data_IF_739450934689
#
_entry.id   IF_739450934689
#
_cell.length_a   1.000
_cell.length_b   1.000
_cell.length_c   1.000
_cell.angle_alpha   90.00
_cell.angle_beta   90.00
_cell.angle_gamma   90.00
#
_symmetry.space_group_name_H-M   'P 1'
#
loop_
_entity.id
_entity.type
_entity.pdbx_description
1 polymer ?
#
# COMPACT_ATOMS: atom_id res chain seq x y z
N UNK A 1 -27.65 78.93 -20.86
CA UNK A 1 -26.39 79.20 -20.64
C UNK A 1 -25.69 77.84 -19.99
N UNK A 2 -24.18 77.76 -20.76
CA UNK A 2 -23.13 76.77 -20.53
C UNK A 2 -23.27 75.72 -20.82
N UNK A 3 -23.47 74.61 -21.28
CA UNK A 3 -21.77 74.16 -22.24
C UNK A 3 -20.70 74.00 -21.44
N UNK A 4 -20.53 72.71 -21.36
CA UNK A 4 -19.73 71.93 -21.23
C UNK A 4 -19.33 70.44 -21.15
N UNK A 5 -19.01 70.05 -22.59
CA UNK A 5 -17.59 69.02 -22.14
C UNK A 5 -17.34 67.83 -21.84
N UNK A 6 -18.09 66.83 -22.77
CA UNK A 6 -17.44 65.92 -22.72
C UNK A 6 -16.22 65.21 -23.37
N UNK A 7 -15.63 65.06 -22.02
CA UNK A 7 -14.06 65.01 -22.97
C UNK A 7 -14.22 63.10 -23.26
N UNK A 8 -14.32 62.88 -24.08
CA UNK A 8 -13.89 61.19 -24.46
C UNK A 8 -12.53 60.83 -24.01
N UNK A 9 -12.06 59.79 -22.85
CA UNK A 9 -10.91 59.23 -22.59
C UNK A 9 -10.66 58.38 -23.41
N UNK A 10 -9.83 58.88 -24.23
CA UNK A 10 -9.43 57.88 -25.75
C UNK A 10 -8.22 56.59 -24.92
N UNK A 11 -8.48 55.78 -25.04
CA UNK A 11 -7.64 54.40 -24.43
C UNK A 11 -6.70 54.49 -25.58
N UNK A 12 -5.33 54.16 -25.23
CA UNK A 12 -4.17 54.38 -25.57
C UNK A 12 -3.93 52.68 -25.82
N UNK A 13 -3.68 52.13 -26.99
CA UNK A 13 -3.61 50.45 -27.33
C UNK A 13 -2.43 50.81 -26.67
N UNK A 14 -1.77 49.25 -25.97
CA UNK A 14 -0.73 49.09 -25.20
C UNK A 14 0.01 48.46 -26.32
N UNK A 15 0.49 49.01 -27.20
CA UNK A 15 2.06 48.54 -28.14
C UNK A 15 3.01 48.43 -27.45
N UNK A 16 3.68 46.90 -27.13
CA UNK A 16 4.48 46.92 -26.58
C UNK A 16 5.39 45.39 -26.56
N UNK A 17 4.86 44.39 -27.94
CA UNK A 17 5.25 43.23 -28.20
C UNK A 17 6.58 44.00 -28.32
N UNK A 18 7.76 43.48 -27.85
CA UNK A 18 9.02 43.79 -28.71
C UNK A 18 9.18 43.30 -30.21
N UNK A 19 9.36 43.78 -31.01
CA UNK A 19 9.79 44.00 -32.17
C UNK A 19 10.87 43.04 -32.11
N UNK A 20 10.81 41.72 -32.15
CA UNK A 20 12.01 40.67 -32.68
C UNK A 20 13.15 41.08 -33.49
N UNK A 21 13.91 41.82 -33.11
CA UNK A 21 15.07 41.99 -34.26
C UNK A 21 15.25 40.91 -35.22
N UNK A 22 15.22 41.79 -36.09
CA UNK A 22 15.80 40.56 -37.82
C UNK A 22 16.97 40.47 -37.55
N UNK A 23 18.41 40.86 -36.48
CA UNK A 23 19.13 40.01 -36.47
C UNK A 23 19.40 38.85 -35.58
N UNK A 24 18.10 39.06 -34.42
CA UNK A 24 17.73 37.21 -34.14
C UNK A 24 17.32 35.95 -34.64
N UNK A 25 16.70 36.77 -35.44
CA UNK A 25 16.17 35.71 -37.15
C UNK A 25 17.55 35.14 -37.54
N UNK A 26 18.55 35.84 -37.95
CA UNK A 26 19.41 35.95 -38.38
C UNK A 26 20.79 34.70 -38.29
N UNK A 27 20.74 34.24 -36.96
CA UNK A 27 21.41 33.90 -35.78
C UNK A 27 20.95 32.61 -35.77
N UNK A 28 19.78 31.72 -36.23
CA UNK A 28 19.20 30.35 -36.23
C UNK A 28 19.25 29.75 -35.09
N UNK A 29 18.28 30.88 -33.80
CA UNK A 29 17.47 29.88 -32.82
C UNK A 29 16.61 29.43 -33.38
N UNK A 30 16.44 28.12 -32.73
CA UNK A 30 15.70 27.20 -33.37
C UNK A 30 14.28 28.01 -32.49
N UNK A 31 13.06 28.47 -33.28
CA UNK A 31 12.13 28.84 -33.09
C UNK A 31 11.19 27.37 -31.67
N UNK A 32 11.30 27.74 -30.53
CA UNK A 32 10.46 27.34 -29.70
C UNK A 32 9.31 26.55 -30.04
N UNK A 33 8.74 26.96 -30.77
CA UNK A 33 7.69 25.86 -31.71
C UNK A 33 8.09 24.12 -32.57
N UNK A 34 9.60 24.02 -32.48
CA UNK A 34 9.79 22.88 -32.77
C UNK A 34 10.17 21.76 -32.37
N UNK A 35 10.16 21.77 -30.58
CA UNK A 35 10.90 21.00 -29.88
C UNK A 35 9.59 20.35 -29.37
N UNK A 36 9.04 19.44 -30.20
CA UNK A 36 8.13 18.33 -29.47
C UNK A 36 8.46 17.83 -28.42
N UNK A 37 7.69 18.48 -27.04
CA UNK A 37 8.00 18.28 -26.14
C UNK A 37 7.70 16.77 -25.76
N UNK A 38 8.58 15.90 -25.16
CA UNK A 38 8.64 14.33 -25.09
C UNK A 38 7.43 14.08 -24.16
N UNK A 39 6.68 13.25 -24.43
CA UNK A 39 5.46 12.50 -23.82
C UNK A 39 5.83 11.69 -22.63
N UNK A 40 7.21 11.47 -23.11
CA UNK A 40 7.84 10.50 -21.82
C UNK A 40 7.65 10.20 -20.08
N UNK A 41 7.79 11.88 -19.82
CA UNK A 41 7.90 12.05 -18.27
C UNK A 41 5.75 12.03 -17.91
N UNK A 42 5.12 11.96 -18.88
CA UNK A 42 3.79 12.12 -18.54
C UNK A 42 3.47 10.51 -18.48
N UNK A 43 4.17 9.72 -19.56
CA UNK A 43 3.77 8.13 -19.38
C UNK A 43 4.40 7.46 -17.79
N UNK A 44 5.51 8.15 -17.38
CA UNK A 44 6.06 7.91 -16.36
C UNK A 44 5.56 8.06 -15.18
N UNK A 45 5.24 9.33 -15.07
CA UNK A 45 4.07 9.55 -13.97
C UNK A 45 2.67 8.87 -14.18
N UNK A 46 2.23 8.52 -15.15
CA UNK A 46 0.86 7.76 -15.09
C UNK A 46 1.19 6.23 -14.41
N UNK A 47 2.31 5.78 -14.87
CA UNK A 47 2.42 4.52 -14.55
C UNK A 47 3.32 4.71 -13.14
N UNK A 48 3.31 5.89 -12.30
CA UNK A 48 3.91 5.81 -11.15
C UNK A 48 2.26 5.81 -10.09
N UNK A 49 1.33 6.62 -11.26
CA UNK A 49 0.16 6.58 -10.21
C UNK A 49 -0.67 5.68 -10.08
N UNK A 50 -1.19 4.52 -11.35
CA UNK A 50 -1.26 2.82 -12.04
C UNK A 50 -0.72 2.24 -10.44
N UNK A 51 0.65 2.14 -10.63
CA UNK A 51 1.23 0.92 -9.94
C UNK A 51 1.00 1.50 -8.02
N UNK A 52 1.24 2.81 -7.99
CA UNK A 52 0.62 3.39 -6.26
C UNK A 52 -0.80 2.69 -6.02
N UNK A 53 -1.87 2.66 -7.14
CA UNK A 53 -3.27 2.51 -7.40
C UNK A 53 -3.36 1.12 -7.26
N UNK A 54 -2.53 0.30 -7.45
CA UNK A 54 -2.64 -1.22 -7.35
C UNK A 54 -2.20 -1.91 -6.11
N UNK A 55 -1.20 -1.31 -5.59
CA UNK A 55 -0.43 -1.25 -4.75
C UNK A 55 -1.31 -0.78 -2.83
N UNK A 56 -2.03 0.31 -3.37
CA UNK A 56 -3.29 0.48 -2.24
C UNK A 56 -4.68 -0.52 -2.82
N UNK A 57 -4.82 -0.97 -3.47
CA UNK A 57 -6.04 -1.81 -3.47
C UNK A 57 -5.68 -3.21 -3.10
N UNK A 58 -4.35 -3.40 -3.51
CA UNK A 58 -3.82 -4.72 -3.07
C UNK A 58 -3.68 -4.56 -1.49
N UNK A 59 -2.83 -3.46 -0.57
CA UNK A 59 -3.32 -3.23 0.81
C UNK A 59 -4.36 -3.47 1.55
N UNK A 60 -5.44 -2.58 0.72
CA UNK A 60 -6.73 -2.69 1.54
C UNK A 60 -7.75 -3.97 1.34
N UNK A 61 -6.86 -4.73 0.78
CA UNK A 61 -7.75 -6.60 0.46
C UNK A 61 -6.77 -7.42 1.63
N UNK A 62 -5.45 -7.21 1.61
CA UNK A 62 -4.41 -7.52 2.73
C UNK A 62 -4.85 -7.32 3.81
N UNK A 63 -4.94 -6.21 3.70
CA UNK A 63 -5.42 -5.97 5.44
C UNK A 63 -6.78 -6.71 5.77
N UNK A 64 -7.95 -6.55 5.21
CA UNK A 64 -8.99 -7.65 5.55
C UNK A 64 -8.51 -8.98 5.59
N UNK A 65 -7.89 -9.25 4.38
CA UNK A 65 -7.49 -10.69 5.00
C UNK A 65 -6.51 -10.65 6.20
N UNK A 66 -5.64 -10.44 6.27
CA UNK A 66 -4.65 -10.70 8.14
C UNK A 66 -6.30 -10.41 9.31
N UNK A 67 -6.71 -9.61 8.78
CA UNK A 67 -7.72 -9.10 10.03
C UNK A 67 -8.48 -9.94 10.35
N UNK A 68 -9.10 -11.07 8.80
CA UNK A 68 -10.35 -12.49 9.36
C UNK A 68 -9.42 -13.01 10.54
N UNK A 69 -8.59 -13.01 11.36
CA UNK A 69 -7.68 -13.82 12.65
C UNK A 69 -9.02 -13.19 13.25
N UNK A 70 -9.26 -12.22 13.58
CA UNK A 70 -9.80 -11.47 14.40
C UNK A 70 -11.36 -12.06 14.39
N UNK A 71 -11.96 -12.91 13.43
CA UNK A 71 -13.47 -13.15 13.37
C UNK A 71 -12.88 -15.04 13.85
N UNK A 72 -11.76 -15.48 13.28
CA UNK A 72 -11.41 -16.69 14.02
C UNK A 72 -10.01 -17.50 13.41
N UNK A 73 -9.44 -18.12 13.90
CA UNK A 73 -7.93 -19.03 13.69
C UNK A 73 -8.61 -19.52 11.93
N UNK A 74 -9.73 -20.36 12.29
CA UNK A 74 -10.27 -20.75 10.80
C UNK A 74 -10.46 -20.12 9.38
N UNK A 75 -11.12 -18.86 10.24
CA UNK A 75 -11.24 -17.73 8.84
C UNK A 75 -10.20 -17.61 8.20
N UNK A 76 -9.22 -17.28 9.32
CA UNK A 76 -7.90 -16.81 8.69
C UNK A 76 -7.57 -18.04 7.70
N UNK A 77 -6.77 -19.28 8.09
CA UNK A 77 -6.85 -20.29 7.66
C UNK A 77 -7.32 -20.84 6.08
N UNK A 78 -8.89 -20.86 6.32
CA UNK A 78 -9.35 -20.88 4.99
C UNK A 78 -9.35 -19.56 3.52
N UNK A 79 -9.23 -18.31 4.70
CA UNK A 79 -8.50 -17.42 3.44
C UNK A 79 -7.50 -17.80 2.92
N UNK A 80 -6.52 -18.27 3.79
CA UNK A 80 -5.15 -18.56 3.43
C UNK A 80 -5.05 -19.58 2.52
N UNK A 81 -5.30 -21.06 2.79
CA UNK A 81 -5.96 -21.49 1.51
C UNK A 81 -6.24 -21.60 0.21
N UNK A 82 -7.34 -20.77 0.53
CA UNK A 82 -7.65 -20.00 -1.20
C UNK A 82 -7.04 -19.40 -1.50
N UNK A 83 -6.11 -18.92 -1.44
CA UNK A 83 -4.77 -18.20 -2.22
C UNK A 83 -3.78 -19.02 -2.50
N UNK A 84 -3.78 -20.01 -1.51
CA UNK A 84 -3.09 -21.42 -2.35
C UNK A 84 -3.90 -22.06 -3.59
N UNK A 85 -4.97 -21.60 -3.45
CA UNK A 85 -5.94 -22.16 -4.93
C UNK A 85 -6.74 -23.59 -4.40
N UNK A 86 -6.95 -23.39 -3.39
CA UNK A 86 -7.95 -24.55 -2.77
C UNK A 86 -9.19 -24.89 -3.69
N UNK A 87 -9.94 -23.15 -4.03
CA UNK A 87 -11.11 -23.10 -4.84
C UNK A 87 -10.53 -23.85 -6.54
N UNK A 88 -10.00 -24.10 -6.96
CA UNK A 88 -9.11 -24.55 -8.33
C UNK A 88 -8.58 -25.72 -8.36
N UNK A 89 -7.78 -26.07 -7.71
CA UNK A 89 -6.76 -27.31 -7.09
C UNK A 89 -7.47 -28.28 -6.19
N UNK A 90 -7.14 -29.70 -6.70
CA UNK A 90 -7.68 -30.57 -5.32
C UNK A 90 -6.69 -30.55 -4.56
N UNK A 91 -5.62 -30.06 -4.34
CA UNK A 91 -4.61 -29.76 -3.14
C UNK A 91 -4.26 -28.29 -3.09
N UNK A 92 -4.18 -27.28 -1.48
CA UNK A 92 -3.94 -26.36 -1.86
C UNK A 92 -1.78 -26.43 -2.52
N UNK A 93 -1.23 -25.36 -2.78
CA UNK A 93 0.10 -25.13 -3.56
C UNK A 93 0.89 -23.82 -3.03
N UNK A 94 1.30 -24.04 -1.71
CA UNK A 94 2.05 -22.67 -0.96
C UNK A 94 2.80 -21.59 -2.29
N UNK A 95 3.26 -22.59 -3.47
CA UNK A 95 4.01 -21.83 -4.13
C UNK A 95 3.23 -20.96 -5.06
N UNK A 96 1.88 -20.77 -5.19
CA UNK A 96 1.18 -19.86 -5.93
C UNK A 96 0.86 -18.48 -4.94
N UNK A 97 1.63 -18.83 -3.87
CA UNK A 97 1.42 -17.30 -3.12
C UNK A 97 2.67 -16.67 -3.08
N UNK A 98 3.80 -17.46 -3.47
CA UNK A 98 5.00 -17.08 -3.70
C UNK A 98 5.14 -16.20 -4.99
N UNK A 99 4.20 -16.97 -6.38
CA UNK A 99 4.00 -15.94 -7.36
C UNK A 99 2.88 -14.87 -7.08
N UNK A 100 2.60 -14.63 -6.30
CA UNK A 100 1.54 -13.43 -5.79
C UNK A 100 2.02 -12.65 -5.34
N UNK A 101 3.29 -12.78 -4.47
CA UNK A 101 4.05 -12.22 -3.53
C UNK A 101 5.05 -11.30 -4.50
N UNK A 102 5.39 -12.24 -5.61
CA UNK A 102 6.50 -11.81 -6.59
C UNK A 102 5.70 -10.77 -7.75
N UNK A 103 5.20 -11.06 -8.24
CA UNK A 103 4.27 -9.58 -8.77
C UNK A 103 3.93 -8.92 -8.22
N UNK A 104 3.67 -8.69 -6.46
CA UNK A 104 3.50 -7.30 -5.89
C UNK A 104 5.10 -6.79 -5.68
N UNK A 105 5.77 -7.48 -5.13
CA UNK A 105 7.37 -7.28 -5.27
C UNK A 105 7.83 -6.29 -6.24
N UNK A 106 7.49 -6.82 -7.33
CA UNK A 106 7.95 -6.52 -8.74
C UNK A 106 7.10 -4.79 -9.28
N UNK A 107 6.16 -5.18 -8.61
CA UNK A 107 5.03 -3.39 -8.73
C UNK A 107 5.45 -2.67 -7.69
N UNK A 108 5.99 -3.42 -6.40
CA UNK A 108 6.62 -2.15 -5.33
C UNK A 108 7.86 -2.08 -5.62
N UNK A 109 8.68 -2.91 -6.22
CA UNK A 109 10.03 -2.01 -6.88
C UNK A 109 9.85 -1.26 -8.16
N UNK A 110 8.75 -1.11 -8.72
CA UNK A 110 8.54 -0.35 -10.23
C UNK A 110 7.96 0.47 -9.33
N UNK A 111 7.09 0.87 -8.65
CA UNK A 111 6.60 2.43 -7.66
C UNK A 111 8.17 2.64 -7.10
N UNK A 112 8.98 2.29 -6.57
CA UNK A 112 9.98 2.77 -5.87
C UNK A 112 10.87 3.59 -6.71
N UNK A 113 11.12 3.09 -7.72
CA UNK A 113 12.34 3.06 -8.69
C UNK A 113 11.42 4.58 -8.78
N UNK A 114 10.37 4.45 -9.91
CA UNK A 114 9.73 5.74 -10.49
C UNK A 114 9.33 7.03 -9.54
N UNK A 115 9.60 6.46 -8.28
CA UNK A 115 9.14 7.85 -7.03
C UNK A 115 10.69 8.67 -6.71
N UNK A 116 11.60 7.52 -6.84
CA UNK A 116 13.07 8.10 -6.79
C UNK A 116 13.59 8.74 -7.61
N UNK A 117 12.88 8.62 -9.16
CA UNK A 117 12.92 9.38 -10.27
C UNK A 117 12.63 10.72 -9.67
N UNK A 118 11.80 11.19 -9.25
CA UNK A 118 11.43 12.42 -8.60
C UNK A 118 11.79 13.39 -7.36
N UNK A 119 13.36 12.72 -7.17
CA UNK A 119 14.23 13.24 -5.87
C UNK A 119 15.26 14.06 -6.66
N UNK A 120 15.43 15.13 -5.51
CA UNK A 120 16.22 15.88 -6.05
C UNK A 120 18.01 15.49 -6.42
N UNK A 121 18.34 15.29 -7.72
CA UNK A 121 19.36 14.88 -7.83
C UNK A 121 21.03 15.67 -7.39
N UNK A 122 20.72 16.45 -6.71
CA UNK A 122 21.93 17.28 -6.23
C UNK A 122 21.57 18.02 -4.67
N UNK A 123 22.36 17.88 -4.06
CA UNK A 123 22.21 19.17 -2.50
C UNK A 123 21.72 20.05 -2.87
N UNK A 124 22.15 20.39 -4.00
CA UNK A 124 21.81 22.52 -4.46
C UNK A 124 20.13 22.04 -5.14
N UNK A 125 20.19 20.93 -5.59
CA UNK A 125 18.48 20.90 -5.97
C UNK A 125 17.36 20.60 -4.32
N UNK A 126 17.91 20.16 -3.52
CA UNK A 126 17.80 19.96 -2.37
C UNK A 126 17.31 20.71 -1.39
N UNK A 127 18.24 21.56 -1.33
CA UNK A 127 18.63 23.08 -0.50
C UNK A 127 17.07 24.21 -1.15
N UNK A 128 17.26 24.38 -2.33
CA UNK A 128 16.15 25.49 -3.01
C UNK A 128 15.11 24.66 -2.68
N UNK A 129 14.83 23.18 -2.51
CA UNK A 129 13.63 22.90 -2.72
C UNK A 129 12.98 22.73 -1.09
N UNK A 130 13.80 22.78 -0.67
CA UNK A 130 14.19 23.30 1.09
C UNK A 130 13.40 25.08 1.65
N UNK A 131 14.20 25.58 1.29
CA UNK A 131 14.03 27.27 1.07
C UNK A 131 12.62 26.80 0.71
N UNK A 132 11.98 26.78 -0.83
CA UNK A 132 10.94 26.57 -1.12
C UNK A 132 9.59 26.33 -0.25
N UNK A 133 9.83 25.29 0.39
CA UNK A 133 8.55 24.93 0.84
C UNK A 133 8.88 25.55 2.39
N UNK A 134 9.69 26.29 2.95
CA UNK A 134 9.23 27.35 4.35
C UNK A 134 8.40 28.61 3.73
N UNK A 135 8.80 28.37 2.39
CA UNK A 135 7.84 29.89 1.80
C UNK A 135 6.76 29.65 1.68
N UNK A 136 6.56 28.43 1.13
CA UNK A 136 5.25 28.19 0.98
C UNK A 136 3.66 28.07 2.28
N UNK A 137 4.69 27.43 3.14
CA UNK A 137 3.94 26.97 4.18
C UNK A 137 2.26 26.12 4.27
N UNK A 138 2.38 25.35 2.63
CA UNK A 138 1.46 24.77 2.72
C UNK A 138 1.28 23.82 3.29
N UNK A 139 -0.19 23.07 3.63
CA UNK A 139 -0.67 21.58 4.17
C UNK A 139 -0.18 20.67 3.53
N UNK A 140 -0.39 20.72 1.69
CA UNK A 140 -0.05 19.50 1.19
C UNK A 140 1.83 19.53 0.90
N UNK A 141 1.83 20.28 0.99
CA UNK A 141 3.37 20.25 1.28
C UNK A 141 4.57 19.40 2.22
N UNK A 142 3.66 19.65 3.57
CA UNK A 142 4.11 18.50 4.68
C UNK A 142 3.68 17.39 4.55
N UNK A 143 2.29 17.27 3.96
CA UNK A 143 1.94 15.95 3.48
C UNK A 143 3.06 15.06 2.60
N UNK A 144 3.67 15.89 1.59
CA UNK A 144 4.53 15.40 0.37
C UNK A 144 5.86 15.09 1.62
N UNK A 145 6.30 15.37 2.59
CA UNK A 145 7.43 15.02 2.94
C UNK A 145 7.10 13.88 4.32
N UNK A 146 5.92 13.79 4.34
CA UNK A 146 5.77 12.73 5.61
C UNK A 146 5.33 11.10 4.29
N UNK A 147 4.49 11.51 3.27
CA UNK A 147 4.89 10.57 1.92
C UNK A 147 5.93 10.05 1.77
N UNK A 148 7.13 10.85 1.49
CA UNK A 148 8.46 10.86 0.82
C UNK A 148 9.27 9.90 1.71
N UNK A 149 9.48 10.38 3.62
CA UNK A 149 10.33 9.42 4.45
C UNK A 149 9.20 8.20 4.82
N UNK A 150 7.80 8.51 4.61
CA UNK A 150 7.27 6.75 5.06
C UNK A 150 7.46 5.98 4.45
N UNK A 151 7.64 6.31 2.36
CA UNK A 151 8.37 5.29 1.33
C UNK A 151 9.34 5.02 1.30
N UNK A 152 10.64 5.85 2.07
CA UNK A 152 12.04 5.41 2.49
C UNK A 152 11.77 4.23 3.49
N UNK A 153 11.22 4.52 4.75
CA UNK A 153 10.90 3.68 5.58
C UNK A 153 10.00 2.47 4.98
N UNK A 154 9.70 2.49 4.01
CA UNK A 154 8.52 1.21 3.37
C UNK A 154 9.72 0.14 2.43
N UNK A 155 10.48 1.40 2.36
CA UNK A 155 11.88 0.43 1.36
C UNK A 155 12.21 -0.91 1.88
N UNK A 156 13.00 -0.58 2.59
CA UNK A 156 13.21 -1.78 3.97
C UNK A 156 11.81 -2.18 4.36
N UNK A 157 11.41 -1.56 5.15
CA UNK A 157 10.43 -3.01 6.17
C UNK A 157 9.34 -3.52 5.15
N UNK A 158 9.24 -2.81 4.11
CA UNK A 158 8.02 -3.90 3.26
C UNK A 158 8.92 -4.97 2.51
N UNK A 159 10.49 -4.40 2.10
CA UNK A 159 11.15 -5.20 1.47
C UNK A 159 11.00 -7.08 2.49
N UNK A 160 11.52 -6.54 3.73
CA UNK A 160 11.95 -7.61 4.64
C UNK A 160 10.63 -8.62 4.58
N UNK A 161 9.39 -8.11 4.95
CA UNK A 161 7.81 -8.55 4.52
C UNK A 161 7.96 -9.40 3.65
N UNK A 162 7.85 -8.81 2.54
CA UNK A 162 7.88 -9.44 1.10
C UNK A 162 8.79 -10.58 0.59
N UNK A 163 9.65 -10.31 1.36
CA UNK A 163 11.29 -11.53 1.05
C UNK A 163 10.26 -12.80 1.85
N UNK A 164 10.32 -12.59 2.90
CA UNK A 164 9.55 -13.73 3.92
C UNK A 164 8.64 -14.25 3.62
N UNK A 165 7.67 -13.42 3.05
CA UNK A 165 6.14 -14.09 2.11
C UNK A 165 7.05 -14.97 1.05
N UNK A 166 7.67 -14.31 0.14
CA UNK A 166 8.20 -14.76 -0.79
C UNK A 166 9.03 -16.20 -0.65
N UNK A 167 9.70 -16.06 0.39
CA UNK A 167 10.51 -17.55 0.65
C UNK A 167 10.06 -18.50 1.32
N UNK A 168 9.23 -18.10 2.31
CA UNK A 168 8.38 -19.25 3.24
C UNK A 168 6.92 -19.13 3.07
N UNK A 169 5.97 -19.30 1.93
CA UNK A 169 4.70 -19.30 2.02
C UNK A 169 4.30 -20.36 2.33
N UNK A 170 4.90 -21.35 2.56
CA UNK A 170 4.39 -22.56 4.05
C UNK A 170 3.72 -21.97 4.94
N UNK A 171 4.50 -21.19 5.46
CA UNK A 171 4.53 -21.02 7.12
C UNK A 171 3.79 -19.50 6.97
N UNK A 172 1.85 -19.35 6.12
CA UNK A 172 1.01 -18.30 6.38
C UNK A 172 0.24 -19.23 6.83
N UNK A 173 -0.24 -19.35 7.93
CA UNK A 173 -0.92 -19.90 8.70
C UNK A 173 -1.54 -18.73 10.28
N UNK A 174 -2.62 -19.34 11.00
CA UNK A 174 -3.13 -18.68 12.40
C UNK A 174 -1.40 -18.78 13.32
N UNK A 175 -1.24 -20.27 13.33
CA UNK A 175 -0.19 -20.07 14.48
C UNK A 175 0.99 -19.61 13.93
N UNK A 176 1.85 -20.05 12.56
CA UNK A 176 3.20 -19.49 11.77
C UNK A 176 3.11 -18.33 11.79
N UNK A 177 2.04 -17.89 11.75
CA UNK A 177 1.75 -16.46 11.47
C UNK A 177 2.25 -15.31 13.06
N UNK A 178 1.25 -16.18 14.24
CA UNK A 178 1.94 -15.68 15.58
C UNK A 178 3.19 -15.88 16.24
N UNK A 179 3.33 -17.05 15.78
CA UNK A 179 5.09 -17.51 15.90
C UNK A 179 5.91 -16.38 15.71
N UNK A 180 5.75 -16.20 14.48
CA UNK A 180 7.02 -15.13 13.23
C UNK A 180 6.77 -13.60 14.21
N UNK A 181 5.55 -13.53 14.35
CA UNK A 181 5.33 -11.89 14.84
C UNK A 181 5.89 -11.97 16.72
N UNK A 182 5.25 -12.94 17.18
CA UNK A 182 5.84 -12.81 18.73
C UNK A 182 7.42 -13.72 18.96
N UNK A 183 7.28 -14.89 18.85
CA UNK A 183 8.59 -15.72 18.90
C UNK A 183 9.85 -15.16 18.12
N UNK A 184 9.63 -15.07 16.84
CA UNK A 184 10.24 -14.40 16.30
C UNK A 184 10.79 -13.12 16.11
N UNK A 185 10.09 -12.77 17.20
CA UNK A 185 10.49 -11.41 17.67
C UNK A 185 10.24 -10.23 16.50
N UNK A 186 9.43 -10.09 15.95
CA UNK A 186 9.13 -9.40 14.17
C UNK A 186 7.83 -8.38 14.36
N UNK A 187 7.14 -8.52 15.83
CA UNK A 187 6.15 -7.10 16.44
C UNK A 187 6.57 -5.93 15.96
N UNK A 188 8.01 -5.52 16.17
CA UNK A 188 8.41 -3.79 15.97
C UNK A 188 8.57 -3.81 14.73
N UNK A 189 9.01 -4.45 13.97
CA UNK A 189 8.89 -4.21 12.65
C UNK A 189 7.77 -4.32 11.95
N UNK A 190 6.83 -4.72 12.39
CA UNK A 190 5.23 -5.03 11.50
C UNK A 190 4.77 -3.80 12.09
N UNK A 191 4.71 -3.65 13.30
CA UNK A 191 3.78 -1.89 13.99
C UNK A 191 4.52 -1.01 13.17
N UNK A 192 5.84 -1.24 12.90
CA UNK A 192 6.28 0.00 11.99
C UNK A 192 6.36 0.08 10.99
N UNK A 193 5.98 -1.22 10.17
CA UNK A 193 5.56 -1.44 8.75
C UNK A 193 4.33 -0.74 8.66
N UNK A 194 3.00 -1.19 9.83
CA UNK A 194 2.13 -0.79 9.95
C UNK A 194 1.52 0.76 9.90
N UNK A 195 2.31 1.51 10.35
CA UNK A 195 2.25 2.72 10.60
C UNK A 195 3.09 3.63 8.96
N UNK A 196 3.83 3.34 8.49
CA UNK A 196 4.69 3.46 7.72
C UNK A 196 3.86 3.04 6.29
N UNK A 197 3.26 1.96 6.57
CA UNK A 197 1.87 1.84 4.77
C UNK A 197 0.84 2.55 5.21
N UNK A 198 0.14 2.49 6.41
CA UNK A 198 -1.03 3.32 6.28
C UNK A 198 -0.49 5.19 5.94
N UNK A 199 0.13 5.07 6.69
CA UNK A 199 0.44 6.96 6.54
C UNK A 199 0.56 7.34 4.98
N UNK A 200 1.61 6.75 4.38
CA UNK A 200 2.13 6.70 2.79
C UNK A 200 0.78 6.31 1.76
N UNK A 201 0.04 5.34 2.24
CA UNK A 201 -1.22 4.54 1.58
C UNK A 201 -2.22 5.87 1.22
N UNK A 202 -2.53 6.67 2.88
CA UNK A 202 -3.57 7.09 2.61
C UNK A 202 -3.73 8.74 1.98
N UNK A 203 -1.50 9.05 2.11
CA UNK A 203 -1.82 10.10 1.94
C UNK A 203 -1.64 10.24 -0.03
N UNK A 204 -1.26 8.74 -0.54
CA UNK A 204 -0.68 8.25 -1.95
C UNK A 204 -2.37 8.41 -2.19
N UNK A 205 -3.31 8.04 -2.07
CA UNK A 205 -4.70 8.58 -2.07
C UNK A 205 -5.27 9.74 -2.55
N UNK A 206 -5.06 10.17 -1.00
CA UNK A 206 -5.18 11.53 -1.22
C UNK A 206 -4.76 12.36 -2.21
N UNK A 207 -3.42 12.01 -2.28
CA UNK A 207 -2.54 13.10 -3.52
C UNK A 207 -3.32 12.34 -4.93
N UNK A 208 -3.35 11.43 -4.93
CA UNK A 208 -3.80 10.57 -6.39
C UNK A 208 -5.41 11.28 -7.12
N UNK A 209 -6.60 11.11 -5.56
CA UNK A 209 -7.88 11.67 -5.81
C UNK A 209 -7.32 13.09 -6.42
N UNK A 210 -6.57 13.97 -5.42
CA UNK A 210 -6.10 15.08 -5.87
C UNK A 210 -6.04 15.68 -7.71
N UNK A 211 -5.04 14.51 -8.02
CA UNK A 211 -4.41 15.04 -9.35
C UNK A 211 -5.43 14.23 -10.54
N UNK A 212 -6.44 13.64 -10.15
CA UNK A 212 -6.90 12.93 -11.25
C UNK A 212 -8.46 13.30 -11.11
N UNK A 213 -8.39 14.81 -10.15
CA UNK A 213 -10.09 15.49 -10.05
C UNK A 213 -11.14 14.30 -9.22
N UNK A 214 -10.57 13.40 -8.98
CA UNK A 214 -12.00 12.75 -7.74
C UNK A 214 -12.39 13.10 -7.21
N UNK A 215 -13.92 13.54 -6.60
CA UNK A 215 -14.69 13.77 -5.75
C UNK A 215 -14.73 15.19 -5.61
N UNK A 216 -14.05 15.95 -6.66
CA UNK A 216 -14.20 17.86 -6.66
C UNK A 216 -15.07 18.34 -6.37
N UNK A 217 -15.96 18.11 -7.26
CA UNK A 217 -17.50 18.66 -6.94
C UNK A 217 -17.59 19.71 -8.23
N UNK A 218 -18.23 20.92 -7.44
CA UNK A 218 -18.30 21.96 -8.29
C UNK A 218 -17.81 22.99 -7.29
N UNK A 219 -17.57 22.55 -6.18
CA UNK A 219 -16.52 24.07 -5.33
C UNK A 219 -15.39 22.82 -4.72
N UNK A 220 -14.31 23.51 -5.57
CA UNK A 220 -12.78 22.69 -5.39
C UNK A 220 -12.35 22.81 -3.92
N UNK A 221 -12.88 23.92 -3.19
CA UNK A 221 -12.56 23.72 -1.48
C UNK A 221 -13.14 22.93 -0.20
N UNK A 222 -14.66 23.02 -1.16
CA UNK A 222 -15.26 21.34 -0.51
C UNK A 222 -14.70 20.48 -0.58
N UNK A 223 -14.66 20.31 -2.33
CA UNK A 223 -14.02 18.74 -2.41
C UNK A 223 -12.51 18.45 -1.81
N UNK A 224 -11.54 19.32 -1.70
CA UNK A 224 -10.71 19.56 -0.93
C UNK A 224 -10.46 18.88 0.71
N UNK A 225 -11.45 19.54 1.02
CA UNK A 225 -11.81 19.46 2.42
C UNK A 225 -12.75 18.17 2.77
N UNK A 226 -13.52 17.99 1.52
CA UNK A 226 -14.49 16.02 1.83
C UNK A 226 -12.72 14.89 1.80
N UNK A 227 -11.94 15.07 0.78
CA UNK A 227 -10.94 14.28 0.53
C UNK A 227 -10.38 14.14 1.62
N UNK A 228 -9.80 15.55 2.45
CA UNK A 228 -9.10 15.42 3.67
C UNK A 228 -9.37 14.51 4.53
N UNK A 229 -10.88 14.96 4.80
CA UNK A 229 -11.77 13.81 5.86
C UNK A 229 -12.03 12.51 5.15
N UNK A 230 -11.98 11.94 4.21
CA UNK A 230 -11.98 10.67 4.07
C UNK A 230 -10.59 10.06 3.65
N UNK A 231 -9.40 11.29 3.60
CA UNK A 231 -8.31 10.19 4.11
C UNK A 231 -8.00 9.88 5.17
N UNK A 232 -8.05 11.33 6.15
CA UNK A 232 -8.27 11.03 7.83
C UNK A 232 -9.10 9.46 8.00
N UNK A 233 -10.64 9.22 8.18
CA UNK A 233 -11.35 8.48 8.23
C UNK A 233 -10.72 6.87 7.94
N UNK A 234 -10.00 7.39 6.14
CA UNK A 234 -9.49 5.82 5.93
C UNK A 234 -8.69 5.33 6.61
N UNK A 235 -7.62 6.19 6.90
CA UNK A 235 -6.27 5.96 7.98
C UNK A 235 -6.28 5.81 8.92
N UNK A 236 -7.26 6.25 10.08
CA UNK A 236 -7.29 5.67 11.16
C UNK A 236 -8.34 4.71 11.09
N UNK A 237 -9.24 4.57 10.47
CA UNK A 237 -9.73 2.70 10.15
C UNK A 237 -8.97 1.66 9.70
N UNK A 238 -8.14 1.85 8.97
CA UNK A 238 -6.87 0.90 9.01
C UNK A 238 -6.15 0.46 9.72
N UNK A 239 -5.38 1.82 10.21
CA UNK A 239 -4.69 1.60 11.49
C UNK A 239 -5.24 1.19 12.98
N UNK A 240 -6.33 1.23 13.16
CA UNK A 240 -7.13 0.86 14.34
C UNK A 240 -7.22 -0.67 13.75
N UNK A 241 -7.91 -0.92 12.91
CA UNK A 241 -7.83 -2.72 12.20
C UNK A 241 -6.55 -3.42 12.65
N UNK A 242 -5.52 -2.59 11.93
CA UNK A 242 -4.00 -3.04 11.60
C UNK A 242 -3.90 -3.41 13.26
N UNK A 243 -3.90 -2.38 14.21
CA UNK A 243 -2.99 -2.50 15.57
C UNK A 243 -3.95 -3.22 16.27
N UNK A 244 -5.51 -3.50 16.25
CA UNK A 244 -6.25 -4.96 16.57
C UNK A 244 -5.72 -6.36 16.29
N UNK A 245 -5.81 -6.19 14.96
CA UNK A 245 -5.26 -7.07 14.50
C UNK A 245 -3.83 -7.59 15.10
N UNK A 246 -2.49 -6.85 14.38
CA UNK A 246 -1.35 -6.84 15.27
C UNK A 246 -1.44 -7.41 16.73
N UNK A 247 -2.07 -6.84 18.00
CA UNK A 247 -2.27 -7.08 19.15
C UNK A 247 -2.87 -9.02 19.03
N UNK A 248 -3.95 -8.79 18.58
CA UNK A 248 -4.15 -10.32 18.48
C UNK A 248 -3.42 -11.49 18.03
N UNK A 249 -2.45 -11.11 17.29
CA UNK A 249 -1.52 -12.34 16.36
C UNK A 249 -0.41 -12.28 17.83
N UNK A 250 -0.17 -10.78 18.31
CA UNK A 250 0.69 -11.24 19.56
C UNK A 250 -0.13 -11.71 20.92
N UNK A 251 -0.99 -11.41 21.13
CA UNK A 251 -1.84 -12.89 21.81
C UNK A 251 -1.76 -14.32 21.66
N UNK A 252 -1.97 -14.39 20.40
CA UNK A 252 -2.13 -15.65 20.59
C UNK A 252 -0.65 -16.19 20.11
N UNK A 253 0.23 -15.13 19.93
CA UNK A 253 1.90 -15.87 19.82
C UNK A 253 2.42 -16.12 20.95
N UNK A 254 1.87 -15.24 22.22
CA UNK A 254 1.81 -15.77 23.40
C UNK A 254 1.02 -16.92 24.29
N UNK A 255 0.27 -17.26 23.88
CA UNK A 255 -0.49 -18.33 24.25
C UNK A 255 -0.10 -19.97 23.39
N UNK A 256 0.55 -19.72 21.88
CA UNK A 256 1.11 -21.28 21.64
C UNK A 256 3.07 -20.89 21.74
N UNK A 257 3.70 -19.87 22.34
CA UNK A 257 4.81 -19.90 22.62
C UNK A 257 5.57 -20.98 23.30
N UNK A 258 4.77 -21.80 24.12
CA UNK A 258 5.23 -23.19 24.19
C UNK A 258 5.37 -24.52 23.09
N UNK A 259 4.57 -24.23 22.40
CA UNK A 259 4.32 -24.61 21.37
C UNK A 259 4.93 -24.27 19.58
N UNK A 260 5.75 -23.12 20.15
CA UNK A 260 6.17 -22.47 18.71
C UNK A 260 6.81 -23.06 17.44
N UNK A 261 6.23 -23.40 16.42
CA UNK A 261 6.64 -24.26 14.99
C UNK A 261 5.38 -25.03 14.77
N UNK A 262 4.66 -25.55 15.58
CA UNK A 262 3.61 -26.49 15.23
C UNK A 262 2.67 -25.78 14.35
N UNK A 263 2.24 -26.39 13.76
CA UNK A 263 1.02 -25.83 12.10
C UNK A 263 -0.21 -26.11 12.94
N UNK A 264 -0.76 -24.91 12.58
CA UNK A 264 -2.17 -25.05 12.88
C UNK A 264 -3.52 -26.21 12.21
N UNK A 265 -4.15 -27.05 12.90
CA UNK A 265 -4.53 -28.06 12.26
C UNK A 265 -6.29 -27.55 12.78
N UNK A 266 -7.16 -27.82 11.21
CA UNK A 266 -8.51 -27.00 11.16
C UNK A 266 -9.16 -28.29 12.42
N UNK A 267 -10.11 -27.96 12.87
CA UNK A 267 -11.70 -28.81 13.79
C UNK A 267 -12.11 -29.77 13.09
N UNK A 268 -12.04 -29.98 11.74
CA UNK A 268 -12.52 -31.16 10.24
C UNK A 268 -11.53 -32.14 10.17
N UNK A 269 -10.41 -31.84 10.31
CA UNK A 269 -8.95 -32.91 10.19
C UNK A 269 -8.70 -33.42 11.56
N UNK A 270 -8.66 -32.52 12.66
CA UNK A 270 -8.43 -33.09 13.73
C UNK A 270 -9.10 -34.12 14.84
N UNK A 271 -10.73 -33.95 14.38
CA UNK A 271 -11.55 -34.68 14.50
C UNK A 271 -11.31 -35.94 13.83
N UNK A 272 -10.89 -36.01 12.55
CA UNK A 272 -10.79 -37.20 11.79
C UNK A 272 -9.69 -37.80 12.47
N UNK A 273 -8.48 -37.46 12.75
CA UNK A 273 -7.01 -38.21 13.04
C UNK A 273 -7.55 -38.30 14.42
N UNK A 274 -8.28 -38.04 15.42
CA UNK A 274 -8.76 -38.75 16.45
C UNK A 274 -9.80 -39.86 16.60
N UNK A 275 -10.47 -39.57 15.34
CA UNK A 275 -11.27 -40.92 15.15
C UNK A 275 -10.72 -42.10 14.35
N UNK A 276 -9.49 -41.99 14.16
CA UNK A 276 -8.64 -43.20 13.58
C UNK A 276 -7.48 -43.72 14.40
N UNK A 277 -7.35 -42.97 15.53
CA UNK A 277 -6.59 -43.30 16.44
C UNK A 277 -7.46 -43.92 17.93
N UNK A 278 -8.88 -44.83 18.12
CA UNK A 278 -9.65 -45.59 18.40
C UNK A 278 -9.21 -47.34 17.74
N UNK A 279 -8.33 -47.87 18.83
CA UNK A 279 -7.84 -49.04 18.44
C UNK A 279 -8.88 -49.96 18.18
N UNK A 280 -9.53 -50.60 17.45
CA UNK A 280 -10.50 -51.70 17.22
C UNK A 280 -9.53 -52.68 17.77
N UNK A 281 -9.06 -53.35 19.00
CA UNK A 281 -8.95 -54.19 19.56
C UNK A 281 -8.89 -54.30 20.76
N UNK A 282 -10.36 -54.84 21.55
CA UNK A 282 -10.23 -55.85 22.66
C UNK A 282 -11.39 -56.39 22.91
N UNK A 283 -11.97 -57.12 21.90
CA UNK A 283 -13.51 -57.84 21.66
C UNK A 283 -13.08 -59.34 21.27
N UNK A 284 -11.74 -60.29 21.62
CA UNK A 284 -11.83 -61.73 21.06
C UNK A 284 -11.37 -61.78 21.86
N UNK A 285 -11.64 -62.17 23.00
CA UNK A 285 -10.97 -63.63 24.46
C UNK A 285 -12.35 -63.30 25.35
N UNK A 286 -13.20 -63.89 25.35
CA UNK A 286 -14.01 -64.34 26.48
C UNK A 286 -15.38 -65.01 26.21
N UNK A 287 -15.53 -66.11 25.47
CA UNK A 287 -15.84 -67.20 24.86
C UNK A 287 -15.65 -68.71 24.45
N UNK A 288 -14.99 -69.52 25.72
CA UNK A 288 -15.11 -70.76 25.61
C UNK A 288 -14.96 -71.38 26.57
N UNK A 289 -16.06 -71.80 27.46
CA UNK A 289 -16.00 -72.79 28.53
C UNK A 289 -15.86 -73.77 27.88
N UNK A 290 -14.93 -74.90 28.50
CA UNK A 290 -14.81 -76.23 27.84
C UNK A 290 -15.82 -76.62 29.36
N UNK A 291 -17.04 -77.32 28.82
CA UNK A 291 -17.93 -78.17 30.15
C UNK A 291 -18.28 -79.30 29.43
N UNK A 292 -17.79 -80.84 29.33
CA UNK A 292 -18.58 -81.89 29.38
C UNK A 292 -18.84 -82.24 28.17
#
# INVERSE_FOLDING_TARGET
MASSLEQATAARPVSGEPAMNAADAARGVPSRSRLRASRWPARLDLLQSLSGLLLALFLIAHMFFVSSILVSQQAFYTIARFFEGAAFLAEPRPWIVSCVVGVVMALFMLHAWLALRKFPASFRQYRIFIEHKEQLRHSDTGLWWVQLWTGFALFFLASVHLFGMLTQPELIGPYESADRIWTGNMWPIYLLLLFAVEIHGGIGLYRLALKWGWLQGADPLAGRRRLRIARTCFSLFFLGLGLVTLLAYVQLGIAHADRAGERYVPHKAASRLAGHERPGGLEFALSRRPGE
#
